data_IF_448217237540
#
_entry.id   IF_448217237540
#
_cell.length_a   1.000
_cell.length_b   1.000
_cell.length_c   1.000
_cell.angle_alpha   90.00
_cell.angle_beta   90.00
_cell.angle_gamma   90.00
#
_symmetry.space_group_name_H-M   'P 1'
#
loop_
_entity.id
_entity.type
_entity.pdbx_description
1 polymer ?
#
# COMPACT_ATOMS: atom_id res chain seq x y z
N UNK A 1 -16.46 -9.90 -5.16
CA UNK A 1 -15.64 -8.45 -5.39
C UNK A 1 -15.06 -8.61 -4.97
N UNK A 2 -13.41 -8.53 -6.04
CA UNK A 2 -12.20 -9.11 -6.08
C UNK A 2 -10.86 -7.98 -5.22
N UNK A 3 -11.82 -7.06 -5.01
CA UNK A 3 -10.92 -6.14 -4.60
C UNK A 3 -11.06 -5.02 -2.81
N UNK A 4 -10.28 -4.43 -1.84
CA UNK A 4 -10.75 -3.97 -1.13
C UNK A 4 -9.73 -2.56 -0.97
N UNK A 5 -10.58 -1.44 -0.62
CA UNK A 5 -9.54 -0.53 -0.67
C UNK A 5 -9.52 -0.26 1.16
N UNK A 6 -8.52 0.41 1.60
CA UNK A 6 -9.07 0.72 3.05
C UNK A 6 -7.25 2.28 3.24
N UNK A 7 -7.33 2.39 4.32
CA UNK A 7 -6.23 3.32 4.58
C UNK A 7 -5.52 3.09 6.16
N UNK A 8 -4.32 3.59 6.17
CA UNK A 8 -3.26 3.85 6.96
C UNK A 8 -4.21 4.09 8.44
N UNK A 9 -4.51 4.98 7.79
CA UNK A 9 -5.89 5.95 9.20
C UNK A 9 -6.35 5.94 8.95
N UNK A 10 -7.79 5.90 9.87
CA UNK A 10 -9.44 5.91 9.38
C UNK A 10 -10.16 7.23 9.82
N UNK A 11 -9.42 7.95 10.73
CA UNK A 11 -10.16 9.30 10.74
C UNK A 11 -8.47 10.58 10.06
N UNK A 12 -9.86 11.68 9.72
CA UNK A 12 -9.09 12.34 9.24
C UNK A 12 -8.16 13.49 9.88
N UNK A 13 -6.66 12.86 9.93
CA UNK A 13 -5.90 13.91 9.99
C UNK A 13 -5.55 15.70 9.71
N UNK A 14 -5.71 16.16 11.00
CA UNK A 14 -5.06 18.04 10.75
C UNK A 14 -4.04 18.07 9.49
N UNK A 15 -4.04 19.31 8.67
CA UNK A 15 -3.48 18.97 7.20
C UNK A 15 -3.17 17.89 6.50
N UNK A 16 -4.22 16.78 6.65
CA UNK A 16 -3.69 15.39 6.03
C UNK A 16 -2.17 14.49 6.60
N UNK A 17 -1.77 15.32 7.06
CA UNK A 17 -0.76 14.86 7.99
C UNK A 17 -0.84 13.66 9.39
N UNK A 18 -0.81 12.56 9.34
CA UNK A 18 -0.93 11.95 10.44
C UNK A 18 0.09 11.74 11.26
N UNK A 19 0.05 11.80 12.29
CA UNK A 19 1.28 11.62 13.25
C UNK A 19 1.85 9.74 13.84
N UNK A 20 3.14 9.77 13.84
CA UNK A 20 3.71 8.04 13.83
C UNK A 20 2.50 7.77 15.58
N UNK A 21 2.57 8.06 16.24
CA UNK A 21 1.43 7.55 16.85
C UNK A 21 -0.41 7.38 16.64
N UNK A 22 -0.97 8.11 15.72
CA UNK A 22 -1.97 8.33 14.96
C UNK A 22 -1.57 6.87 14.26
N UNK A 23 -1.16 6.59 13.21
CA UNK A 23 -0.58 5.39 13.01
C UNK A 23 -0.26 4.27 13.41
N UNK A 24 0.41 4.00 13.75
CA UNK A 24 0.52 2.93 15.26
C UNK A 24 -0.99 2.42 16.19
N UNK A 25 -1.63 3.66 16.20
CA UNK A 25 -2.98 3.35 17.08
C UNK A 25 -4.04 2.62 16.25
N UNK A 26 -3.92 3.39 15.22
CA UNK A 26 -5.08 3.00 13.75
C UNK A 26 -4.51 1.39 13.39
N UNK A 27 -3.34 1.49 13.33
CA UNK A 27 -2.51 -0.05 12.97
C UNK A 27 -3.32 -1.11 13.41
N UNK A 28 -3.85 -1.34 14.16
CA UNK A 28 -4.98 -2.60 14.48
C UNK A 28 -6.03 -3.17 13.90
N UNK A 29 -6.33 -1.94 13.23
CA UNK A 29 -7.82 -2.26 12.62
C UNK A 29 -7.16 -2.98 11.04
N UNK A 30 -5.73 -2.40 10.34
CA UNK A 30 -5.56 -2.76 9.37
C UNK A 30 -5.22 -4.21 9.70
N UNK A 31 -4.49 -4.61 10.85
CA UNK A 31 -4.08 -5.68 11.07
C UNK A 31 -4.57 -6.74 11.19
N UNK A 32 -6.50 -6.52 11.89
CA UNK A 32 -7.54 -7.09 12.04
C UNK A 32 -8.61 -7.35 10.73
N UNK A 33 -7.81 -6.43 9.56
CA UNK A 33 -8.57 -5.92 8.43
C UNK A 33 -7.62 -7.26 7.59
N UNK A 34 -6.16 -7.35 7.08
CA UNK A 34 -5.43 -8.36 6.78
C UNK A 34 -6.00 -9.36 7.14
N UNK A 35 -5.88 -9.65 8.39
CA UNK A 35 -6.39 -11.14 9.03
C UNK A 35 -7.51 -12.09 8.19
N UNK A 36 -8.73 -10.84 7.80
CA UNK A 36 -9.49 -11.20 7.50
C UNK A 36 -9.69 -11.57 5.55
N UNK A 37 -8.37 -11.48 5.26
CA UNK A 37 -7.96 -11.64 3.77
C UNK A 37 -7.21 -12.76 3.39
N UNK A 38 -7.67 -14.06 4.03
CA UNK A 38 -6.79 -15.20 3.61
C UNK A 38 -6.08 -15.26 2.53
N UNK A 39 -6.95 -15.05 1.48
CA UNK A 39 -6.77 -14.90 -0.57
C UNK A 39 -6.68 -13.87 -0.60
N UNK A 40 -5.84 -13.01 0.35
CA UNK A 40 -4.83 -11.67 -0.29
C UNK A 40 -3.52 -12.18 -1.15
N UNK A 41 -3.70 -11.78 -2.17
CA UNK A 41 -2.25 -12.45 -3.23
C UNK A 41 -1.32 -10.91 -3.43
N UNK A 42 -2.22 -9.99 -3.66
CA UNK A 42 -1.08 -8.77 -3.63
C UNK A 42 -2.16 -7.67 -3.30
N UNK A 43 -1.08 -6.70 -2.62
CA UNK A 43 -1.24 -5.33 -1.71
C UNK A 43 -1.04 -4.45 -2.70
N UNK A 44 -1.36 -3.21 -2.92
CA UNK A 44 -1.34 -2.15 -3.13
C UNK A 44 -0.67 -1.25 -2.26
N UNK A 45 0.12 -0.81 -2.66
CA UNK A 45 0.08 0.82 -1.08
C UNK A 45 0.49 2.32 -2.13
N UNK A 46 -0.23 3.20 -1.47
CA UNK A 46 -0.21 4.40 -2.16
C UNK A 46 0.28 5.49 -1.03
N UNK A 47 1.67 5.98 -1.41
CA UNK A 47 2.74 6.17 -0.64
C UNK A 47 3.34 5.99 0.48
N UNK A 48 4.36 6.49 0.80
CA UNK A 48 5.46 5.93 2.10
C UNK A 48 4.61 5.71 3.67
N UNK A 49 3.77 6.22 3.30
CA UNK A 49 2.65 5.95 4.59
C UNK A 49 1.92 5.09 4.76
N UNK A 50 1.14 4.77 3.52
CA UNK A 50 0.52 3.44 3.78
C UNK A 50 1.85 2.03 3.74
N UNK A 51 2.80 2.33 2.57
CA UNK A 51 3.99 1.17 2.76
C UNK A 51 4.18 0.31 3.75
N UNK A 52 4.82 1.39 4.87
CA UNK A 52 5.22 1.68 6.19
C UNK A 52 4.23 1.12 7.12
N UNK A 53 2.74 1.36 7.40
CA UNK A 53 2.32 0.91 7.83
C UNK A 53 1.26 -0.36 7.32
N UNK A 54 1.82 -0.74 6.12
CA UNK A 54 1.49 -2.10 5.52
C UNK A 54 2.97 -3.44 6.20
N UNK A 55 3.37 -2.39 6.35
CA UNK A 55 5.11 -3.33 6.80
C UNK A 55 4.60 -3.66 8.27
N UNK A 56 4.46 -2.67 9.28
CA UNK A 56 4.36 -2.76 10.42
C UNK A 56 3.08 -3.58 10.73
N UNK A 57 2.08 -3.56 10.47
CA UNK A 57 1.06 -4.62 10.37
C UNK A 57 1.23 -6.04 9.95
N UNK A 58 2.22 -6.69 9.42
CA UNK A 58 3.07 -7.73 8.94
C UNK A 58 4.44 -8.03 9.56
N UNK A 59 4.65 -7.22 10.42
CA UNK A 59 5.76 -7.36 11.47
C UNK A 59 6.98 -7.75 10.23
N UNK A 60 7.20 -6.74 9.42
CA UNK A 60 8.51 -6.53 8.41
C UNK A 60 9.10 -5.62 8.63
N UNK A 61 10.80 -5.64 8.75
CA UNK A 61 11.63 -4.69 8.71
C UNK A 61 11.67 -4.16 7.79
N UNK A 62 11.48 -2.10 7.64
CA UNK A 62 11.24 -1.51 6.71
C UNK A 62 12.43 -1.25 6.11
N UNK A 63 13.40 -1.65 6.23
CA UNK A 63 14.80 -1.64 5.74
C UNK A 63 14.81 -2.66 4.67
N UNK A 64 14.13 -3.51 4.62
CA UNK A 64 14.47 -4.51 3.36
C UNK A 64 13.38 -4.33 2.22
N UNK A 65 12.50 -2.90 2.79
CA UNK A 65 11.42 -3.10 1.78
C UNK A 65 11.31 -1.57 2.05
N UNK A 66 12.16 -0.89 1.06
CA UNK A 66 12.31 0.35 0.89
C UNK A 66 11.28 0.78 -0.12
N UNK A 67 10.52 2.27 0.36
CA UNK A 67 9.48 2.11 -0.81
C UNK A 67 10.06 3.01 -2.21
N UNK A 68 9.40 2.94 -2.87
CA UNK A 68 9.81 3.37 -4.56
C UNK A 68 8.26 3.17 -4.83
N UNK A 69 8.09 4.54 -6.21
CA UNK A 69 6.91 3.95 -7.07
C UNK A 69 7.30 2.69 -7.96
N UNK A 70 6.35 2.34 -8.56
CA UNK A 70 6.71 0.74 -8.74
C UNK A 70 7.42 -0.68 -8.10
N UNK A 71 7.43 -0.42 -7.01
CA UNK A 71 8.35 -0.57 -5.59
C UNK A 71 7.44 -2.21 -5.54
N UNK A 72 8.25 -3.94 -6.47
CA UNK A 72 7.63 -4.85 -6.10
C UNK A 72 8.42 -5.87 -5.39
N UNK A 73 7.56 -6.35 -4.18
CA UNK A 73 8.26 -7.57 -3.12
C UNK A 73 7.66 -8.25 -2.90
N UNK A 74 8.28 -9.28 -2.71
CA UNK A 74 7.90 -10.96 -2.04
C UNK A 74 7.70 -11.00 -0.59
N UNK A 75 6.48 -10.46 0.13
CA UNK A 75 6.60 -10.72 1.66
C UNK A 75 6.61 -12.21 2.32
N UNK A 76 5.91 -13.14 1.24
CA UNK A 76 6.00 -14.35 1.60
C UNK A 76 5.76 -15.36 0.13
N UNK A 77 5.52 -16.32 0.19
CA UNK A 77 5.71 -17.36 -0.92
C UNK A 77 3.68 -17.18 -1.82
N UNK A 78 3.15 -16.30 -0.93
CA UNK A 78 1.77 -16.17 -1.56
C UNK A 78 1.33 -14.76 -1.94
N UNK A 79 2.05 -13.87 -0.89
CA UNK A 79 1.64 -12.23 -1.07
C UNK A 79 2.55 -11.37 -1.40
N UNK A 80 2.52 -10.80 -2.38
CA UNK A 80 3.04 -9.51 -2.88
C UNK A 80 2.31 -8.18 -2.55
N UNK A 81 3.82 -7.15 -2.23
CA UNK A 81 3.25 -5.86 -2.28
C UNK A 81 3.91 -4.90 -3.08
N UNK A 82 3.14 -4.18 -3.67
CA UNK A 82 3.31 -3.30 -4.74
C UNK A 82 3.37 -2.03 -4.36
N UNK A 83 4.40 -0.96 -4.74
CA UNK A 83 4.41 0.21 -3.99
C UNK A 83 4.33 0.88 -5.22
N UNK A 84 3.19 2.34 -5.30
CA UNK A 84 3.36 3.48 -6.01
C UNK A 84 3.29 5.12 -5.19
N UNK A 85 3.40 5.79 -5.75
CA UNK A 85 3.26 7.03 -5.41
C UNK A 85 1.65 7.14 -4.83
N UNK A 86 1.67 7.79 -4.28
CA UNK A 86 0.28 8.81 -3.59
C UNK A 86 -0.25 9.27 -4.76
N UNK A 87 -1.91 8.55 -5.42
CA UNK A 87 -2.78 9.30 -6.40
C UNK A 87 -3.08 10.95 -5.84
N UNK A 88 -2.28 11.85 -5.07
CA UNK A 88 -2.64 13.07 -4.25
C UNK A 88 -2.53 14.00 -5.33
N UNK A 89 -3.84 15.12 -5.29
CA UNK A 89 -3.95 15.83 -6.54
C UNK A 89 -2.11 16.93 -6.49
N UNK A 90 -1.31 17.11 -5.84
CA UNK A 90 -0.01 17.29 -5.65
C UNK A 90 0.71 16.17 -6.20
N UNK A 91 0.45 15.56 -6.47
CA UNK A 91 1.78 14.22 -6.98
C UNK A 91 1.21 14.56 -8.88
N UNK A 92 0.33 14.33 -9.25
CA UNK A 92 -0.66 14.30 -10.18
C UNK A 92 -0.66 15.50 -10.47
N UNK A 93 -0.61 16.51 -10.39
CA UNK A 93 -0.36 18.29 -10.94
C UNK A 93 0.98 18.35 -10.89
N UNK A 94 1.88 18.01 -10.56
CA UNK A 94 3.25 18.01 -10.78
C UNK A 94 4.07 17.11 -11.34
N UNK A 95 3.43 16.20 -12.00
CA UNK A 95 4.09 15.30 -12.88
C UNK A 95 4.40 13.79 -12.14
N UNK A 96 4.75 14.11 -11.11
CA UNK A 96 5.48 13.25 -10.08
C UNK A 96 4.52 11.86 -10.25
N UNK A 97 3.21 11.41 -9.98
CA UNK A 97 2.88 10.20 -10.67
C UNK A 97 2.09 10.43 -11.89
N UNK A 98 2.17 10.64 -13.20
CA UNK A 98 1.31 10.87 -14.07
C UNK A 98 0.07 8.99 -14.22
N UNK A 99 -0.73 9.54 -15.67
CA UNK A 99 -2.11 8.55 -15.48
C UNK A 99 -1.30 6.86 -16.03
N UNK A 100 -0.05 6.99 -16.65
CA UNK A 100 0.02 6.44 -17.34
C UNK A 100 1.18 5.51 -16.72
N UNK A 101 1.99 6.35 -15.63
CA UNK A 101 2.80 5.48 -14.65
C UNK A 101 1.45 4.46 -13.77
N UNK A 102 0.55 5.31 -13.22
CA UNK A 102 -0.41 4.43 -12.11
C UNK A 102 -0.94 3.23 -13.41
N UNK A 103 -1.67 2.98 -14.53
CA UNK A 103 -2.41 2.43 -15.00
C UNK A 103 -1.35 1.30 -15.40
N UNK A 104 0.16 1.25 -15.57
CA UNK A 104 1.33 0.43 -15.98
C UNK A 104 1.16 -0.28 -14.25
N UNK A 105 1.04 0.30 -12.90
CA UNK A 105 1.13 -0.64 -11.71
C UNK A 105 -0.55 -1.51 -11.72
N UNK A 106 -1.46 -1.12 -12.13
CA UNK A 106 -2.62 -2.05 -12.76
C UNK A 106 -2.43 -3.20 -13.40
N UNK A 107 -1.79 -3.22 -14.62
CA UNK A 107 -1.20 -3.91 -15.84
C UNK A 107 -0.54 -4.98 -14.82
N UNK A 108 0.70 -4.77 -14.31
CA UNK A 108 1.44 -5.66 -13.38
C UNK A 108 0.96 -6.17 -12.50
N UNK A 109 -0.07 -5.68 -11.47
CA UNK A 109 -0.72 -6.16 -10.39
C UNK A 109 -1.62 -7.29 -11.19
N UNK A 110 -2.28 -7.46 -12.47
CA UNK A 110 -3.58 -7.85 -13.21
C UNK A 110 -2.51 -9.05 -13.82
N UNK A 111 -1.08 -9.34 -14.22
CA UNK A 111 -0.32 -10.12 -15.03
C UNK A 111 -0.02 -11.15 -13.85
N UNK A 112 0.25 -10.45 -12.42
CA UNK A 112 0.60 -11.15 -11.20
C UNK A 112 -0.98 -11.79 -10.51
N UNK A 113 -2.10 -11.37 -10.67
CA UNK A 113 -2.89 -12.12 -9.92
C UNK A 113 -3.36 -13.51 -10.59
N UNK A 114 -2.83 -13.27 -12.36
CA UNK A 114 -3.48 -14.39 -13.35
C UNK A 114 -2.55 -15.55 -13.40
N UNK A 115 -0.91 -15.27 -12.71
CA UNK A 115 0.27 -16.15 -12.54
C UNK A 115 -0.38 -17.37 -11.71
N UNK A 116 0.01 -18.92 -12.55
CA UNK A 116 -1.00 -19.93 -11.88
C UNK A 116 -0.08 -20.43 -10.51
#
# INVERSE_FOLDING_TARGET
MNCRITNAVRCVPPENKPTGEEIKTCNKFLIRELKGMQNLKVILTLGGIAHAAILSALDKKKSDYKFSHNGEFKLNKHLQLVSSYHCSRYNTNTGRLTQEMFETIFENIKTKLQAP
#
